data_IF_518343315529
#
_entry.id   IF_518343315529
#
_cell.length_a   1.000
_cell.length_b   1.000
_cell.length_c   1.000
_cell.angle_alpha   90.00
_cell.angle_beta   90.00
_cell.angle_gamma   90.00
#
_symmetry.space_group_name_H-M   'P 1'
#
loop_
_entity.id
_entity.type
_entity.pdbx_description
1 polymer ?
#
# COMPACT_ATOMS: atom_id res chain seq x y z
N UNK A 1 2.02 13.92 -0.16
CA UNK A 1 1.85 12.85 -0.92
C UNK A 1 0.54 12.50 -2.05
N UNK A 2 0.44 11.12 -2.11
CA UNK A 2 -0.79 10.54 -3.17
C UNK A 2 -0.46 9.22 -2.73
N UNK A 3 -1.69 8.51 -2.49
CA UNK A 3 -2.11 7.42 -2.02
C UNK A 3 -3.13 6.54 -2.90
N UNK A 4 -2.64 5.74 -3.39
CA UNK A 4 -3.54 4.48 -4.70
C UNK A 4 -3.92 2.95 -3.96
N UNK A 5 -5.17 2.85 -4.18
CA UNK A 5 -6.12 2.12 -3.75
C UNK A 5 -5.81 0.42 -4.19
N UNK A 6 -4.78 0.41 -5.38
CA UNK A 6 -4.48 -0.74 -6.20
C UNK A 6 -4.79 -0.88 -7.49
N UNK A 7 -5.10 -1.55 -8.35
CA UNK A 7 -5.53 -1.85 -9.99
C UNK A 7 -4.82 -0.48 -10.82
N UNK A 8 -3.56 0.20 -10.29
CA UNK A 8 -3.00 0.98 -10.82
C UNK A 8 -3.09 0.41 -12.48
N UNK A 9 -2.79 -0.87 -12.59
CA UNK A 9 -2.83 -1.66 -14.13
C UNK A 9 -3.96 -2.81 -14.37
N UNK A 10 -4.85 -2.61 -15.54
CA UNK A 10 -6.25 -3.06 -15.66
C UNK A 10 -5.29 -4.72 -15.81
N UNK A 11 -4.28 -4.76 -16.62
CA UNK A 11 -3.86 -6.24 -16.76
C UNK A 11 -2.44 -6.20 -15.78
N UNK A 12 -2.21 -7.64 -15.33
CA UNK A 12 -0.97 -7.75 -14.29
C UNK A 12 0.43 -7.80 -15.02
N UNK A 13 0.49 -7.87 -16.69
CA UNK A 13 1.33 -7.87 -17.52
C UNK A 13 1.13 -6.78 -18.41
N UNK A 14 1.25 -5.18 -17.75
CA UNK A 14 0.79 -3.90 -18.51
C UNK A 14 1.33 -4.06 -19.97
N UNK A 15 0.74 -3.55 -21.53
CA UNK A 15 1.85 -3.40 -22.69
C UNK A 15 3.21 -1.99 -22.03
N UNK A 16 3.92 -2.22 -22.85
CA UNK A 16 5.12 -1.16 -23.01
C UNK A 16 4.27 0.03 -23.00
N UNK A 17 3.34 0.56 -24.62
CA UNK A 17 2.69 1.82 -23.97
C UNK A 17 1.83 1.70 -22.39
N UNK A 18 1.24 1.26 -21.72
CA UNK A 18 0.72 1.46 -20.48
C UNK A 18 1.97 1.81 -19.56
N UNK A 19 2.49 0.90 -19.26
CA UNK A 19 3.87 1.10 -18.29
C UNK A 19 4.36 2.49 -19.32
N UNK A 20 5.00 3.03 -19.86
CA UNK A 20 5.63 4.16 -20.45
C UNK A 20 4.67 5.29 -20.35
N UNK A 21 3.38 5.34 -20.18
CA UNK A 21 2.81 6.38 -20.07
C UNK A 21 2.38 6.75 -18.18
N UNK A 22 2.48 6.04 -17.69
CA UNK A 22 2.15 5.64 -16.17
C UNK A 22 3.63 6.27 -15.66
N UNK A 23 4.99 5.50 -16.18
CA UNK A 23 6.11 5.92 -16.10
C UNK A 23 6.12 7.70 -16.45
N UNK A 24 5.84 8.36 -17.64
CA UNK A 24 5.95 9.89 -17.72
C UNK A 24 5.51 10.67 -17.10
N UNK A 25 4.57 9.85 -16.53
CA UNK A 25 3.29 10.75 -16.03
C UNK A 25 3.66 10.77 -14.15
N UNK A 26 4.35 9.62 -13.62
CA UNK A 26 4.71 9.89 -12.65
C UNK A 26 6.25 11.04 -12.18
N UNK A 27 7.00 10.64 -13.80
CA UNK A 27 8.05 11.49 -13.49
C UNK A 27 7.88 13.14 -14.13
N UNK A 28 7.12 13.30 -14.64
CA UNK A 28 6.24 14.52 -15.20
C UNK A 28 5.86 15.27 -13.69
N UNK A 29 5.22 14.49 -12.76
CA UNK A 29 4.41 15.13 -12.00
C UNK A 29 5.20 14.73 -10.51
N UNK A 30 5.49 13.97 -10.28
CA UNK A 30 6.21 13.78 -8.63
C UNK A 30 7.52 14.09 -8.27
N UNK A 31 8.40 14.37 -9.76
CA UNK A 31 9.87 15.00 -9.67
C UNK A 31 10.11 16.52 -9.42
N UNK A 32 10.93 17.11 -8.89
CA UNK A 32 10.87 18.18 -8.57
C UNK A 32 11.67 18.91 -7.39
N UNK A 33 12.01 19.96 -7.32
CA UNK A 33 12.95 20.92 -6.34
C UNK A 33 12.18 20.95 -5.05
N UNK A 34 11.13 21.05 -5.14
CA UNK A 34 10.27 21.28 -4.01
C UNK A 34 10.39 19.90 -2.82
N UNK A 35 10.93 20.38 -1.88
CA UNK A 35 11.14 19.30 -0.83
C UNK A 35 9.76 18.69 -0.33
N UNK A 36 9.62 17.93 0.34
CA UNK A 36 8.99 16.84 0.53
C UNK A 36 9.36 17.15 2.48
N UNK A 37 7.85 17.80 2.66
CA UNK A 37 7.51 17.86 4.18
C UNK A 37 7.52 16.63 5.21
N UNK A 38 7.54 15.85 4.56
CA UNK A 38 7.17 14.61 5.19
C UNK A 38 8.57 13.62 5.94
N UNK A 39 8.62 13.86 7.19
CA UNK A 39 9.51 12.81 8.08
C UNK A 39 9.35 11.07 7.86
N UNK A 40 9.78 10.53 7.89
CA UNK A 40 9.53 8.79 7.43
C UNK A 40 10.35 8.21 8.96
N UNK A 41 9.72 7.75 9.82
CA UNK A 41 9.67 7.25 11.11
C UNK A 41 9.91 5.53 10.98
N UNK A 42 10.01 4.67 10.05
CA UNK A 42 9.53 3.66 9.91
C UNK A 42 10.93 2.86 9.26
N UNK A 43 11.05 1.46 10.02
CA UNK A 43 12.20 0.63 9.17
C UNK A 43 11.72 0.42 7.33
N UNK A 44 12.56 0.61 6.76
CA UNK A 44 12.11 0.68 5.23
C UNK A 44 12.27 -0.48 4.86
N UNK A 45 13.29 -1.07 5.26
CA UNK A 45 13.22 -2.36 4.92
C UNK A 45 12.32 -3.32 5.42
N UNK A 46 11.57 -3.31 6.59
CA UNK A 46 10.22 -3.96 6.84
C UNK A 46 8.98 -3.42 6.33
N UNK A 47 8.83 -2.21 5.76
CA UNK A 47 7.65 -1.71 5.29
C UNK A 47 7.74 -1.89 3.97
N UNK A 48 8.79 -2.16 2.81
CA UNK A 48 9.09 -1.67 1.62
C UNK A 48 9.92 -2.61 0.67
N UNK A 49 10.33 -4.07 1.41
CA UNK A 49 11.00 -5.00 0.84
C UNK A 49 11.37 -5.19 0.03
N UNK A 50 12.34 -3.87 -0.31
CA UNK A 50 12.73 -3.43 -1.72
C UNK A 50 14.00 -3.40 -1.95
N UNK A 51 14.80 -3.05 -2.81
CA UNK A 51 16.51 -3.45 -3.16
C UNK A 51 16.84 -2.42 -2.71
N UNK A 52 16.34 -1.20 -1.99
CA UNK A 52 16.82 0.18 -1.53
C UNK A 52 16.04 0.04 -0.45
N UNK A 53 17.04 0.73 0.77
CA UNK A 53 16.67 0.49 2.02
C UNK A 53 15.57 1.56 2.52
N UNK A 54 15.33 2.60 1.67
CA UNK A 54 14.72 4.03 2.00
C UNK A 54 13.76 4.50 1.29
N UNK A 55 12.92 5.20 1.63
CA UNK A 55 11.88 6.00 0.88
C UNK A 55 12.53 6.20 -0.45
N UNK A 56 11.48 6.56 -1.69
CA UNK A 56 11.98 6.82 -2.27
C UNK A 56 12.22 8.97 -2.86
N UNK A 57 11.76 8.93 -1.72
CA UNK A 57 11.99 10.79 -1.67
C UNK A 57 13.05 11.12 -0.80
N UNK A 58 13.62 10.14 0.34
CA UNK A 58 14.77 10.09 0.86
C UNK A 58 16.09 9.59 -0.06
N UNK A 59 16.08 9.11 -1.07
CA UNK A 59 17.03 9.09 -2.34
C UNK A 59 17.70 10.17 -2.85
N UNK A 60 19.42 9.76 -2.68
CA UNK A 60 19.99 10.66 -2.50
C UNK A 60 20.39 11.65 -4.10
N UNK A 61 20.01 10.58 -5.18
CA UNK A 61 19.91 10.62 -6.75
C UNK A 61 19.13 11.06 -7.18
N UNK A 62 17.46 11.16 -6.58
CA UNK A 62 16.25 10.87 -7.38
C UNK A 62 15.51 12.24 -6.33
N UNK A 63 15.94 13.31 -7.15
CA UNK A 63 14.69 14.35 -5.93
C UNK A 63 13.37 14.47 -6.15
N UNK A 64 12.52 13.46 -5.15
CA UNK A 64 11.26 13.32 -5.38
C UNK A 64 10.54 14.56 -4.84
N UNK A 65 9.64 15.14 -5.26
CA UNK A 65 8.61 16.69 -4.94
C UNK A 65 7.50 16.09 -4.49
N UNK A 66 6.86 14.84 -4.72
CA UNK A 66 5.58 14.39 -4.72
C UNK A 66 5.70 12.96 -4.68
N UNK A 67 5.67 12.16 -3.25
CA UNK A 67 5.70 11.16 -3.19
C UNK A 67 4.29 9.70 -3.04
N UNK A 68 4.64 9.05 -3.92
CA UNK A 68 3.47 7.78 -4.59
C UNK A 68 3.26 6.50 -3.53
N UNK A 69 2.56 6.55 -2.90
CA UNK A 69 2.48 5.01 -1.64
C UNK A 69 1.26 4.35 -2.63
N UNK A 70 1.39 3.14 -3.21
CA UNK A 70 0.31 2.24 -3.24
C UNK A 70 0.70 0.86 -2.96
N UNK A 71 -0.65 0.49 -2.47
CA UNK A 71 -0.80 -1.35 -2.52
C UNK A 71 -1.08 -1.90 -3.86
N UNK A 72 -1.01 -3.64 -4.16
CA UNK A 72 -1.48 -3.86 -5.58
C UNK A 72 -2.97 -3.68 -5.41
N UNK A 73 -3.56 -4.38 -6.19
CA UNK A 73 -4.99 -4.78 -6.49
C UNK A 73 -4.79 -6.23 -6.84
N UNK A 74 -5.77 -6.98 -7.38
CA UNK A 74 -6.54 -8.11 -8.22
C UNK A 74 -5.78 -7.96 -9.77
N UNK A 75 -5.81 -6.52 -10.26
CA UNK A 75 -5.48 -6.97 -11.56
C UNK A 75 -3.98 -7.01 -11.39
N UNK A 76 -3.32 -6.08 -10.79
CA UNK A 76 -1.79 -5.97 -10.77
C UNK A 76 -1.02 -6.87 -9.54
N UNK A 77 -1.01 -7.82 -8.96
CA UNK A 77 -0.90 -8.88 -8.49
C UNK A 77 0.56 -9.41 -8.64
N UNK A 78 1.71 -9.59 -7.63
CA UNK A 78 2.21 -10.50 -8.02
C UNK A 78 2.15 -11.90 -8.90
N UNK A 79 3.02 -12.32 -9.21
CA UNK A 79 2.96 -13.52 -10.62
C UNK A 79 4.37 -13.61 -11.67
N UNK A 80 4.39 -15.25 -11.59
CA UNK A 80 5.12 -16.03 -12.28
C UNK A 80 6.37 -16.28 -11.12
N UNK A 81 7.43 -16.51 -11.54
CA UNK A 81 8.61 -17.29 -11.17
C UNK A 81 9.41 -16.04 -10.20
N UNK A 82 9.25 -15.15 -10.54
CA UNK A 82 9.76 -14.04 -10.01
C UNK A 82 8.99 -13.65 -8.80
N UNK A 83 7.91 -14.02 -8.40
CA UNK A 83 6.79 -13.34 -7.64
C UNK A 83 6.95 -11.91 -7.75
N UNK A 84 7.12 -10.95 -8.89
CA UNK A 84 6.88 -9.39 -9.22
C UNK A 84 5.79 -8.77 -9.44
N UNK A 85 5.18 -8.09 -9.32
CA UNK A 85 4.57 -7.38 -9.49
C UNK A 85 4.77 -5.85 -10.13
N UNK A 86 4.05 -5.24 -11.20
CA UNK A 86 3.97 -4.12 -11.78
C UNK A 86 4.64 -2.67 -10.65
N UNK A 87 4.04 -3.15 -9.80
CA UNK A 87 4.48 -1.81 -8.47
C UNK A 87 5.97 -1.84 -8.47
N UNK A 88 6.27 -3.25 -7.98
CA UNK A 88 7.77 -3.08 -8.18
C UNK A 88 8.88 -2.78 -9.26
N UNK A 89 8.59 -3.12 -10.14
CA UNK A 89 8.96 -2.17 -10.95
C UNK A 89 9.17 -0.68 -11.36
N UNK A 90 7.94 -0.14 -10.64
CA UNK A 90 7.83 1.36 -10.67
C UNK A 90 8.46 1.54 -9.48
N UNK A 91 8.68 0.71 -8.23
CA UNK A 91 8.97 0.77 -6.96
C UNK A 91 10.84 0.77 -7.61
N UNK A 92 11.22 0.01 -8.13
CA UNK A 92 13.07 -0.42 -8.41
C UNK A 92 13.50 1.08 -8.91
N UNK A 93 12.31 1.69 -10.09
CA UNK A 93 12.48 2.99 -10.88
C UNK A 93 12.62 4.33 -10.11
N UNK A 94 12.42 3.92 -8.90
CA UNK A 94 12.30 5.06 -8.01
C UNK A 94 11.06 6.10 -7.23
N UNK A 95 9.53 5.51 -8.48
CA UNK A 95 8.54 6.47 -8.46
C UNK A 95 7.35 5.77 -7.72
N UNK A 96 7.61 4.88 -7.34
CA UNK A 96 6.26 4.51 -6.06
C UNK A 96 7.30 3.73 -4.83
N UNK A 97 6.45 3.97 -4.06
CA UNK A 97 6.82 3.57 -2.52
C UNK A 97 5.69 2.49 -2.74
N UNK A 98 5.72 1.02 -2.56
CA UNK A 98 5.16 -0.42 -2.99
C UNK A 98 5.27 -0.71 -1.37
N UNK A 99 3.75 -0.39 -0.56
CA UNK A 99 3.75 -1.23 1.07
C UNK A 99 2.49 -2.53 0.65
N UNK A 100 2.43 -2.18 1.64
CA UNK A 100 1.22 -3.82 2.68
C UNK A 100 1.04 -4.95 1.56
N UNK A 101 2.75 -5.32 1.05
CA UNK A 101 2.82 -6.51 0.63
C UNK A 101 2.42 -7.79 1.27
N UNK A 102 1.48 -8.84 1.08
CA UNK A 102 1.66 -9.83 2.03
C UNK A 102 2.35 -11.37 1.59
N UNK A 103 3.20 -11.39 2.42
CA UNK A 103 4.01 -12.88 2.29
C UNK A 103 3.46 -14.03 2.49
N UNK A 104 2.75 -13.94 3.63
CA UNK A 104 1.91 -15.20 3.93
C UNK A 104 0.64 -14.96 4.05
N UNK A 105 -0.82 -15.09 3.12
CA UNK A 105 -1.85 -14.71 3.21
C UNK A 105 -2.87 -15.83 4.23
N UNK A 106 -1.96 -16.21 4.64
CA UNK A 106 -2.59 -17.52 5.93
C UNK A 106 -1.83 -17.05 7.31
N UNK A 107 -1.16 -15.98 7.56
CA UNK A 107 -0.92 -15.57 8.08
C UNK A 107 -0.21 -13.90 7.98
N UNK A 108 -1.36 -12.97 7.99
CA UNK A 108 -0.81 -11.49 8.08
C UNK A 108 -0.61 -10.96 8.82
N UNK A 109 0.86 -10.40 8.49
CA UNK A 109 1.54 -9.47 9.68
C UNK A 109 1.25 -7.87 8.80
N UNK A 110 0.55 -6.84 9.53
CA UNK A 110 -0.12 -5.83 8.98
C UNK A 110 0.91 -4.69 10.03
N UNK A 111 1.75 -4.66 9.19
CA UNK A 111 3.14 -3.34 9.81
C UNK A 111 2.56 -1.83 9.69
N UNK A 112 2.56 -0.86 9.83
CA UNK A 112 2.17 0.57 9.13
C UNK A 112 3.48 1.03 8.80
N UNK A 113 3.43 1.90 7.85
CA UNK A 113 4.45 3.46 7.23
C UNK A 113 4.24 4.64 8.25
N UNK A 114 5.31 4.49 9.09
CA UNK A 114 4.66 5.85 10.18
C UNK A 114 4.95 6.90 9.41
N UNK A 115 4.50 7.99 9.61
CA UNK A 115 5.11 9.71 8.53
C UNK A 115 4.80 10.51 9.94
N UNK A 116 5.10 11.46 9.63
CA UNK A 116 5.32 12.67 10.69
C UNK A 116 5.37 14.11 9.95
N UNK A 117 4.26 14.77 10.11
CA UNK A 117 4.34 16.58 9.60
C UNK A 117 3.82 17.42 10.57
N UNK A 118 5.64 18.43 10.92
CA UNK A 118 5.03 18.73 11.94
C UNK A 118 4.77 18.28 13.37
N UNK A 119 3.56 18.36 13.90
CA UNK A 119 2.96 17.91 15.19
C UNK A 119 2.01 16.79 14.62
N UNK A 120 1.38 16.60 13.32
CA UNK A 120 0.94 15.69 12.86
C UNK A 120 1.68 14.21 12.58
N UNK A 121 0.89 13.23 12.86
CA UNK A 121 1.53 12.11 13.20
C UNK A 121 0.15 11.16 12.78
N UNK A 122 0.70 10.08 11.56
CA UNK A 122 0.28 9.12 10.62
C UNK A 122 0.89 7.65 10.30
N UNK A 123 -0.28 7.17 11.15
CA UNK A 123 0.11 5.36 10.74
C UNK A 123 -0.67 4.96 9.56
N UNK A 124 0.31 4.83 8.68
CA UNK A 124 -0.81 4.57 7.19
C UNK A 124 -0.47 2.55 7.30
N UNK A 125 -1.42 1.85 7.30
CA UNK A 125 -1.64 0.74 7.33
C UNK A 125 -2.20 0.39 5.81
N UNK A 126 -1.92 -0.32 5.19
CA UNK A 126 -1.99 -1.01 3.87
C UNK A 126 -2.06 -3.14 4.01
N UNK A 127 -3.22 -3.61 3.15
CA UNK A 127 -3.27 -4.37 3.11
C UNK A 127 -3.82 -4.26 1.45
N UNK A 128 -2.34 -5.39 0.30
CA UNK A 128 -2.64 -5.40 -0.58
C UNK A 128 -3.91 -6.26 -0.97
N UNK A 129 -4.22 -6.60 -2.45
CA UNK A 129 -5.31 -7.75 -2.30
C UNK A 129 -5.10 -9.14 -2.05
N UNK A 130 -6.14 -10.05 -1.86
CA UNK A 130 -5.87 -11.63 -1.60
C UNK A 130 -7.01 -11.91 -1.71
N UNK A 131 -6.87 -12.74 -2.50
CA UNK A 131 -8.68 -13.61 -3.15
C UNK A 131 -9.84 -13.55 -1.79
N UNK A 132 -10.57 -13.12 -1.96
CA UNK A 132 -11.61 -12.26 -0.85
C UNK A 132 -12.05 -13.74 0.02
N UNK A 133 -11.85 -15.25 -0.51
CA UNK A 133 -12.18 -15.92 0.58
C UNK A 133 -11.23 -16.45 1.07
N UNK A 134 -10.11 -16.18 0.95
CA UNK A 134 -8.96 -16.56 1.60
C UNK A 134 -8.84 -15.66 2.94
N UNK A 135 -8.92 -14.31 2.46
CA UNK A 135 -8.89 -12.69 3.20
C UNK A 135 -9.97 -13.26 4.29
N UNK A 136 -10.78 -13.79 4.12
CA UNK A 136 -12.25 -14.07 4.71
C UNK A 136 -11.47 -15.25 5.99
N UNK A 137 -10.94 -16.12 5.56
CA UNK A 137 -11.05 -17.45 6.49
C UNK A 137 -9.86 -16.53 7.22
N UNK A 138 -9.07 -16.34 7.21
CA UNK A 138 -7.98 -15.56 7.56
C UNK A 138 -7.74 -14.46 8.94
N UNK A 139 -8.93 -13.40 8.48
CA UNK A 139 -9.81 -12.84 9.57
C UNK A 139 -10.27 -13.54 10.62
N UNK A 140 -11.55 -14.27 10.10
CA UNK A 140 -11.61 -14.98 10.98
C UNK A 140 -11.62 -16.15 12.06
N UNK A 141 -10.49 -16.81 11.37
CA UNK A 141 -9.14 -17.55 12.37
C UNK A 141 -8.04 -16.14 12.83
N UNK A 142 -8.77 -15.36 13.13
CA UNK A 142 -7.47 -14.64 14.05
C UNK A 142 -6.22 -14.36 13.47
N UNK A 143 -5.95 -15.15 12.24
CA UNK A 143 -4.22 -14.89 11.88
C UNK A 143 -4.01 -13.87 11.10
N UNK A 144 -4.37 -12.35 11.42
CA UNK A 144 -3.96 -10.94 11.18
C UNK A 144 -3.80 -10.37 12.19
N UNK A 145 -2.28 -10.55 12.08
CA UNK A 145 -0.99 -9.25 13.27
C UNK A 145 -1.50 -7.89 12.97
N UNK A 146 -1.87 -6.96 14.06
CA UNK A 146 -1.68 -5.62 13.50
C UNK A 146 -0.18 -5.42 14.54
N UNK A 147 0.48 -4.61 13.76
CA UNK A 147 1.72 -3.93 14.72
C UNK A 147 1.52 -2.42 15.17
N UNK A 148 1.31 -2.20 15.86
CA UNK A 148 1.75 -0.55 16.85
C UNK A 148 2.83 -0.49 17.09
N UNK A 149 2.93 1.43 16.92
CA UNK A 149 4.09 1.90 17.22
C UNK A 149 4.23 1.95 19.00
N UNK A 150 4.96 1.52 19.62
CA UNK A 150 5.66 1.16 21.33
C UNK A 150 4.98 2.57 22.01
N UNK A 151 4.96 3.87 21.52
CA UNK A 151 5.42 5.16 21.74
C UNK A 151 4.20 5.72 21.04
N UNK A 152 3.56 6.47 21.79
CA UNK A 152 2.28 7.48 21.47
C UNK A 152 1.40 7.45 20.53
N UNK A 153 0.53 6.22 21.17
CA UNK A 153 -0.22 5.05 21.03
C UNK A 153 -1.82 6.00 20.34
N UNK A 154 -1.73 7.24 21.32
CA UNK A 154 -2.88 8.06 21.03
C UNK A 154 -2.76 8.88 20.46
N UNK A 155 -1.74 9.10 19.40
CA UNK A 155 -1.73 10.27 18.98
C UNK A 155 -1.39 10.49 17.32
N UNK A 156 -1.29 8.82 16.71
CA UNK A 156 -1.26 8.40 15.82
C UNK A 156 -2.78 8.64 15.03
N UNK A 157 -2.97 9.44 13.89
CA UNK A 157 -3.88 8.69 12.80
C UNK A 157 -3.77 7.49 12.14
N UNK A 158 -4.62 6.63 12.56
CA UNK A 158 -4.25 5.47 12.14
C UNK A 158 -5.42 5.42 11.13
N UNK A 159 -4.69 5.46 9.63
CA UNK A 159 -5.18 5.21 7.61
C UNK A 159 -5.20 3.87 7.68
N UNK A 160 -6.07 2.99 7.10
CA UNK A 160 -6.02 1.62 6.46
C UNK A 160 -6.47 1.83 4.60
N UNK A 161 -5.96 1.24 4.08
CA UNK A 161 -6.43 1.15 2.73
C UNK A 161 -6.21 -0.61 2.63
N UNK A 162 -7.41 -1.14 1.42
CA UNK A 162 -7.85 -2.19 1.87
C UNK A 162 -8.09 -2.07 -0.12
N UNK A 163 -7.89 -3.02 -0.61
CA UNK A 163 -8.55 -3.64 -1.92
C UNK A 163 -8.99 -5.03 -1.77
N UNK A 164 -10.44 -5.09 -1.38
CA UNK A 164 -10.94 -6.60 -1.06
C UNK A 164 -12.33 -5.86 -1.85
N UNK A 165 -13.43 -7.14 -1.98
CA UNK A 165 -14.69 -7.07 -2.04
C UNK A 165 -15.39 -6.22 -1.22
N UNK A 166 -16.00 -5.44 -0.94
CA UNK A 166 -17.11 -4.42 -0.20
C UNK A 166 -17.88 -5.16 0.59
N UNK A 167 -19.07 -5.79 -0.43
CA UNK A 167 -20.38 -6.46 -0.47
C UNK A 167 -20.39 -7.74 -0.79
N UNK A 168 -20.91 -8.44 -0.40
CA UNK A 168 -21.39 -10.27 -0.21
C UNK A 168 -21.89 -10.52 -1.65
N UNK A 169 -20.85 -11.01 -2.22
CA UNK A 169 -21.59 -11.63 -3.82
C UNK A 169 -22.14 -12.92 -3.44
N UNK A 170 -21.31 -13.85 -2.28
CA UNK A 170 -21.20 -14.83 -1.58
C UNK A 170 -21.26 -14.67 0.05
N UNK A 171 -21.04 -15.63 0.49
CA UNK A 171 -21.66 -15.86 2.03
C UNK A 171 -20.11 -15.14 2.35
N UNK A 172 -18.92 -15.85 1.47
CA UNK A 172 -17.88 -15.54 2.36
C UNK A 172 -16.82 -14.65 1.09
N UNK A 173 -17.22 -14.17 0.30
CA UNK A 173 -16.24 -13.30 -0.80
C UNK A 173 -16.59 -12.05 -0.34
N UNK A 174 -16.22 -11.68 0.72
CA UNK A 174 -16.13 -10.32 0.90
C UNK A 174 -15.23 -9.77 2.20
N UNK A 175 -14.98 -8.73 2.37
CA UNK A 175 -14.19 -8.35 3.86
C UNK A 175 -15.20 -7.42 4.90
N UNK A 176 -15.57 -8.04 5.38
CA UNK A 176 -16.76 -7.39 6.15
C UNK A 176 -16.65 -6.27 7.45
N UNK A 177 -16.83 -5.30 7.37
CA UNK A 177 -16.07 -3.88 8.23
C UNK A 177 -16.00 -4.54 9.52
N UNK A 178 -16.63 -5.52 9.81
CA UNK A 178 -16.79 -5.30 11.59
C UNK A 178 -15.32 -6.28 12.13
N UNK A 179 -14.94 -6.79 10.96
CA UNK A 179 -13.27 -7.66 11.82
C UNK A 179 -12.39 -6.85 11.49
N UNK A 180 -12.48 -5.22 10.92
CA UNK A 180 -11.38 -4.49 11.23
C UNK A 180 -10.79 -4.16 12.55
N UNK A 181 -9.68 -3.61 12.90
CA UNK A 181 -9.51 -3.21 14.51
C UNK A 181 -10.24 -1.56 14.94
N UNK A 182 -10.91 -1.75 15.86
CA UNK A 182 -11.56 -0.74 16.14
C UNK A 182 -10.61 0.92 16.66
N UNK A 183 -9.27 0.52 16.51
CA UNK A 183 -8.42 1.85 16.54
C UNK A 183 -8.28 2.40 15.34
N UNK A 184 -8.61 1.66 13.92
CA UNK A 184 -8.76 2.75 12.38
C UNK A 184 -9.27 3.69 12.63
N UNK A 185 -9.15 4.93 12.34
CA UNK A 185 -9.53 6.16 12.40
C UNK A 185 -10.62 6.15 10.69
N UNK A 186 -9.72 5.95 9.53
CA UNK A 186 -10.33 5.96 8.39
C UNK A 186 -9.58 4.47 7.80
N UNK A 187 -10.81 4.42 6.81
CA UNK A 187 -10.07 2.94 6.09
C UNK A 187 -10.50 3.50 4.65
N UNK A 188 -9.93 3.25 3.51
CA UNK A 188 -9.95 3.41 2.17
C UNK A 188 -10.08 2.33 1.49
N UNK A 189 -11.60 2.18 0.81
CA UNK A 189 -11.60 0.82 0.05
C UNK A 189 -11.63 1.03 -1.37
N UNK A 190 -10.41 0.77 -2.23
CA UNK A 190 -9.94 0.37 -3.78
C UNK A 190 -10.68 -0.36 -4.51
N UNK A 191 -10.94 -1.93 -4.29
CA UNK A 191 -11.50 -2.75 -5.27
C UNK A 191 -13.02 -1.83 -5.55
N UNK A 192 -13.71 -1.30 -5.08
CA UNK A 192 -15.07 -0.72 -5.53
C UNK A 192 -15.11 0.09 -6.31
N UNK A 193 -15.49 0.04 -7.66
CA UNK A 193 -15.65 0.82 -8.81
C UNK A 193 -16.58 2.08 -8.34
N UNK A 194 -17.53 2.00 -7.57
CA UNK A 194 -18.85 3.29 -6.66
C UNK A 194 -18.53 4.05 -6.48
N UNK A 195 -18.36 5.23 -6.80
CA UNK A 195 -18.04 6.49 -6.02
C UNK A 195 -19.01 6.95 -5.08
N UNK A 196 -18.69 6.43 -3.73
CA UNK A 196 -19.64 6.58 -2.74
C UNK A 196 -19.45 8.53 -2.07
#
# INVERSE_FOLDING_TARGET
MVLLGGDLFHDNKPSRKSMYQVMRTLRRNCLGMKPCELEFLSDANEVFEGAFPHVNYEDPDINISIPVFSIHGNHDDPSGDGHFCSLDLLQVAGLVNYFGRIAEADNIEAKPVLLQKGQTKLALYGLSNVRDERMFRTFRDHKVKWFRPNVQQTDWFNLLTVHQNHHAHTATSYLPENVLPDFMDLVVWGHEHECL
#
